data_IF_186763232022
#
_entry.id   IF_186763232022
#
_cell.length_a   1.000
_cell.length_b   1.000
_cell.length_c   1.000
_cell.angle_alpha   90.00
_cell.angle_beta   90.00
_cell.angle_gamma   90.00
#
_symmetry.space_group_name_H-M   'P 1'
#
loop_
_entity.id
_entity.type
_entity.pdbx_description
1 polymer ?
#
# COMPACT_ATOMS: atom_id res chain seq x y z
N UNK A 1 24.20 3.41 -5.53
CA UNK A 1 24.55 4.51 -5.16
C UNK A 1 25.05 5.00 -3.59
N UNK A 2 24.48 4.53 -2.64
CA UNK A 2 25.45 4.70 -1.34
C UNK A 2 27.07 4.29 -1.14
N UNK A 3 26.91 2.69 -1.43
CA UNK A 3 28.44 2.28 -1.20
C UNK A 3 29.16 2.34 -2.36
N UNK A 4 28.51 3.34 -3.76
CA UNK A 4 29.95 4.67 -4.77
C UNK A 4 29.88 5.94 -4.36
N UNK A 5 29.51 6.26 -2.75
CA UNK A 5 29.41 7.50 -2.79
C UNK A 5 28.61 8.57 -3.47
N UNK A 6 27.95 8.22 -4.19
CA UNK A 6 27.02 9.54 -4.92
C UNK A 6 26.03 9.76 -4.00
N UNK A 7 26.24 11.06 -3.74
CA UNK A 7 25.64 11.82 -2.81
C UNK A 7 23.97 11.75 -2.92
N UNK A 8 23.19 12.44 -3.83
CA UNK A 8 21.97 12.20 -3.76
C UNK A 8 21.82 10.50 -4.11
N UNK A 9 21.40 9.35 -2.83
CA UNK A 9 21.50 8.21 -2.89
C UNK A 9 19.93 7.93 -3.80
N UNK A 10 19.11 8.95 -3.68
CA UNK A 10 17.03 8.91 -4.24
C UNK A 10 17.09 9.73 -5.29
N UNK A 11 18.10 10.02 -5.74
CA UNK A 11 17.89 10.95 -7.33
C UNK A 11 16.84 10.31 -8.11
N UNK A 12 16.73 9.12 -8.19
CA UNK A 12 15.74 8.17 -9.35
C UNK A 12 14.15 8.31 -8.74
N UNK A 13 13.99 8.84 -7.84
CA UNK A 13 12.59 9.54 -7.15
C UNK A 13 12.69 10.84 -6.10
N UNK A 14 13.77 11.76 -6.76
CA UNK A 14 13.72 13.16 -5.97
C UNK A 14 13.76 14.15 -7.28
N UNK A 15 13.13 15.43 -6.99
CA UNK A 15 13.50 16.34 -8.09
C UNK A 15 12.39 16.40 -9.24
N UNK A 16 11.36 15.59 -9.29
CA UNK A 16 10.65 15.56 -10.12
C UNK A 16 10.40 14.68 -10.45
N UNK A 17 11.54 13.64 -10.37
CA UNK A 17 11.84 11.82 -11.11
C UNK A 17 10.14 10.98 -10.08
N UNK A 18 9.85 9.86 -10.62
CA UNK A 18 9.11 9.44 -10.36
C UNK A 18 9.34 7.79 -10.49
N UNK A 19 8.82 7.04 -9.82
CA UNK A 19 8.78 5.58 -10.10
C UNK A 19 7.44 5.10 -10.10
N UNK A 20 7.12 4.08 -10.68
CA UNK A 20 5.80 3.24 -10.68
C UNK A 20 6.42 1.54 -11.15
N UNK A 21 5.61 0.87 -10.16
CA UNK A 21 5.98 -0.69 -9.73
C UNK A 21 4.93 -1.34 -10.67
N UNK A 22 5.35 -2.06 -11.97
CA UNK A 22 4.47 -2.62 -12.77
C UNK A 22 3.71 -4.09 -11.95
N UNK A 23 4.31 -4.11 -10.37
CA UNK A 23 3.67 -5.52 -10.35
C UNK A 23 2.42 -4.97 -9.60
N UNK A 24 2.40 -3.77 -9.34
CA UNK A 24 1.29 -2.95 -8.20
C UNK A 24 0.16 -3.06 -8.92
N UNK A 25 1.15 -2.54 -10.06
CA UNK A 25 0.02 -1.65 -11.72
C UNK A 25 -1.20 -3.68 -11.80
N UNK A 26 -0.10 -4.57 -12.04
CA UNK A 26 -0.95 -5.40 -12.67
C UNK A 26 -2.00 -6.37 -11.66
N UNK A 27 -1.29 -6.11 -10.55
CA UNK A 27 -2.07 -6.71 -9.20
C UNK A 27 -3.81 -5.55 -9.14
N UNK A 28 -3.53 -4.20 -8.94
CA UNK A 28 -4.70 -3.17 -8.88
C UNK A 28 -5.74 -3.67 -10.34
N UNK A 29 -5.10 -4.03 -11.57
CA UNK A 29 -5.70 -3.91 -13.16
C UNK A 29 -6.72 -5.22 -12.73
N UNK A 30 -5.94 -6.76 -12.68
CA UNK A 30 -6.56 -7.52 -12.31
C UNK A 30 -7.97 -7.82 -11.24
N UNK A 31 -8.16 -6.80 -10.29
CA UNK A 31 -8.51 -6.67 -9.37
C UNK A 31 -9.75 -5.42 -10.18
N UNK A 32 -9.43 -4.54 -10.78
CA UNK A 32 -10.41 -3.33 -11.52
C UNK A 32 -11.30 -4.09 -12.45
N UNK A 33 -10.59 -4.96 -13.29
CA UNK A 33 -11.32 -5.39 -14.39
C UNK A 33 -10.21 -6.76 -14.62
N UNK A 34 -11.38 -8.23 -14.31
CA UNK A 34 -10.62 -9.33 -14.25
C UNK A 34 -10.31 -9.79 -15.57
N UNK A 35 -10.76 -9.27 -16.64
CA UNK A 35 -10.05 -9.63 -17.70
C UNK A 35 -8.85 -8.46 -18.57
N UNK A 36 -8.56 -7.39 -17.92
CA UNK A 36 -7.30 -6.43 -18.04
C UNK A 36 -6.05 -7.29 -18.25
N UNK A 37 -5.78 -8.18 -17.67
CA UNK A 37 -4.52 -8.81 -17.48
C UNK A 37 -5.12 -10.37 -17.34
N UNK A 38 -4.35 -11.50 -18.07
CA UNK A 38 -4.97 -13.41 -17.58
C UNK A 38 -3.52 -13.34 -16.79
N UNK A 39 -4.16 -14.00 -15.85
CA UNK A 39 -3.42 -14.82 -14.74
C UNK A 39 -3.21 -16.45 -14.96
N UNK A 40 -2.19 -17.28 -14.50
CA UNK A 40 -2.26 -18.68 -14.29
C UNK A 40 -2.97 -18.35 -13.50
N UNK A 41 -3.41 -19.93 -12.36
CA UNK A 41 -3.73 -20.31 -11.18
C UNK A 41 -2.28 -20.77 -10.52
N UNK A 42 -2.05 -20.42 -9.38
CA UNK A 42 -1.20 -21.81 -8.77
C UNK A 42 -1.57 -22.73 -8.65
N UNK A 43 0.23 -24.12 -8.30
CA UNK A 43 -0.50 -25.08 -8.04
C UNK A 43 -1.32 -25.43 -6.62
N UNK A 44 -0.96 -24.69 -5.93
CA UNK A 44 -1.12 -24.94 -4.20
C UNK A 44 -2.03 -24.30 -3.81
N UNK A 45 -2.57 -23.53 -4.22
CA UNK A 45 -3.86 -23.03 -3.31
C UNK A 45 -4.82 -22.22 -4.44
N UNK A 46 -4.73 -22.17 -5.68
CA UNK A 46 -5.65 -22.23 -7.32
C UNK A 46 -6.12 -20.58 -7.16
N UNK A 47 -4.88 -20.11 -6.89
CA UNK A 47 -4.98 -18.22 -6.87
C UNK A 47 -4.30 -17.83 -7.84
N UNK A 48 -4.72 -16.45 -8.79
CA UNK A 48 -3.55 -15.73 -9.36
C UNK A 48 -2.09 -16.04 -9.08
N UNK A 49 -1.43 -16.07 -10.42
CA UNK A 49 0.07 -16.10 -9.70
C UNK A 49 0.23 -14.63 -10.66
N UNK A 50 0.80 -13.86 -9.86
CA UNK A 50 1.76 -12.55 -10.74
C UNK A 50 3.36 -12.31 -10.94
N UNK A 51 3.70 -13.82 -10.96
CA UNK A 51 5.18 -14.06 -11.32
C UNK A 51 5.28 -13.84 -12.64
N UNK A 52 6.34 -12.82 -12.99
CA UNK A 52 6.66 -12.16 -14.33
C UNK A 52 5.92 -13.48 -15.29
N UNK A 53 6.87 -14.36 -15.67
CA UNK A 53 7.45 -15.72 -16.50
C UNK A 53 5.76 -16.25 -16.31
N UNK A 54 4.54 -16.37 -15.43
CA UNK A 54 3.44 -16.91 -15.39
C UNK A 54 2.22 -16.03 -15.99
N UNK A 55 2.89 -14.59 -15.98
CA UNK A 55 2.46 -13.21 -16.58
C UNK A 55 2.53 -13.12 -17.95
N UNK A 56 3.51 -13.66 -18.46
CA UNK A 56 4.35 -13.76 -19.91
C UNK A 56 3.67 -14.70 -20.40
N UNK A 57 3.49 -15.93 -19.77
CA UNK A 57 2.41 -17.17 -20.70
C UNK A 57 1.23 -16.96 -20.85
N UNK A 58 0.55 -16.40 -19.27
CA UNK A 58 -0.89 -16.12 -19.58
C UNK A 58 -1.34 -15.38 -21.00
N UNK A 59 -0.69 -14.45 -21.32
CA UNK A 59 -0.52 -13.13 -22.28
C UNK A 59 -0.29 -13.07 -22.99
N UNK A 60 0.33 -14.70 -23.66
CA UNK A 60 1.27 -14.58 -25.08
C UNK A 60 2.26 -14.08 -25.24
N UNK A 61 3.35 -13.48 -24.45
CA UNK A 61 4.59 -12.95 -24.24
C UNK A 61 5.65 -13.76 -24.60
N UNK A 62 6.46 -13.81 -25.84
CA UNK A 62 7.35 -14.80 -25.38
C UNK A 62 8.73 -14.07 -24.37
N UNK A 63 8.67 -14.68 -23.52
CA UNK A 63 9.61 -14.60 -22.38
C UNK A 63 10.74 -15.25 -22.58
N UNK A 64 11.05 -15.47 -23.77
CA UNK A 64 12.54 -15.86 -23.86
C UNK A 64 13.41 -16.79 -23.35
N UNK A 65 14.85 -16.23 -22.91
CA UNK A 65 15.64 -17.28 -21.87
C UNK A 65 15.43 -16.14 -20.40
N UNK A 66 14.29 -16.86 -19.80
CA UNK A 66 14.11 -16.51 -18.41
C UNK A 66 15.21 -16.19 -17.67
N UNK A 67 15.39 -15.20 -16.85
CA UNK A 67 16.63 -14.49 -15.86
C UNK A 67 17.54 -13.76 -16.42
N UNK A 68 17.21 -13.29 -17.86
CA UNK A 68 18.11 -12.35 -18.15
C UNK A 68 18.02 -10.77 -18.31
N UNK A 69 18.46 -10.56 -17.71
CA UNK A 69 18.15 -8.86 -17.68
C UNK A 69 16.98 -7.92 -18.63
N UNK A 70 18.12 -8.05 -20.09
CA UNK A 70 16.63 -7.34 -21.15
C UNK A 70 15.85 -8.11 -21.09
N UNK A 71 15.71 -9.21 -21.07
CA UNK A 71 14.13 -10.34 -21.53
C UNK A 71 13.49 -9.81 -20.17
N UNK A 72 13.84 -9.82 -19.03
CA UNK A 72 12.87 -8.99 -17.66
C UNK A 72 12.36 -7.82 -18.03
N UNK A 73 13.36 -6.91 -18.15
CA UNK A 73 12.92 -5.60 -19.38
C UNK A 73 11.69 -5.40 -19.82
N UNK A 74 11.80 -6.48 -21.48
CA UNK A 74 10.77 -6.24 -22.25
C UNK A 74 9.63 -6.86 -21.74
N UNK A 75 9.87 -8.38 -21.23
CA UNK A 75 8.64 -8.51 -20.53
C UNK A 75 7.89 -7.58 -19.48
N UNK A 76 8.49 -7.17 -18.63
CA UNK A 76 7.57 -6.28 -18.06
C UNK A 76 6.87 -4.89 -18.85
N UNK A 77 7.89 -4.08 -19.29
CA UNK A 77 7.08 -3.91 -20.47
C UNK A 77 6.01 -4.14 -21.72
N UNK A 78 6.10 -5.40 -22.36
CA UNK A 78 5.07 -6.44 -22.95
C UNK A 78 4.15 -6.07 -21.08
N UNK A 79 3.74 -6.36 -19.74
CA UNK A 79 2.65 -6.90 -19.32
C UNK A 79 1.92 -5.35 -18.93
N UNK A 80 3.09 -4.15 -18.91
CA UNK A 80 2.85 -2.89 -18.94
C UNK A 80 1.71 -2.36 -19.83
N UNK A 81 2.14 -2.74 -21.34
CA UNK A 81 1.82 -2.58 -22.61
C UNK A 81 0.26 -2.95 -22.33
N UNK A 82 -0.16 -4.14 -22.26
CA UNK A 82 -1.42 -5.03 -22.00
C UNK A 82 -2.03 -4.21 -21.27
N UNK A 83 -1.55 -3.63 -19.69
CA UNK A 83 -2.26 -3.14 -18.62
C UNK A 83 -3.21 -1.96 -19.66
N UNK A 84 -1.77 -0.51 -19.99
CA UNK A 84 -2.26 0.25 -20.43
C UNK A 84 -3.51 0.34 -21.97
N UNK A 85 -3.35 -0.70 -22.54
CA UNK A 85 -4.32 -1.00 -23.48
C UNK A 85 -5.69 -1.74 -23.26
N UNK A 86 -5.69 -2.51 -22.41
CA UNK A 86 -6.82 -3.37 -21.79
C UNK A 86 -7.78 -2.15 -20.45
N UNK A 87 -7.08 -1.61 -19.89
CA UNK A 87 -7.25 -1.08 -18.67
C UNK A 87 -6.78 0.49 -18.08
N UNK A 88 -6.29 1.02 -19.49
CA UNK A 88 -6.84 2.53 -19.64
C UNK A 88 -6.93 3.38 -18.21
N UNK A 89 -8.03 3.87 -17.70
CA UNK A 89 -8.28 4.02 -16.60
C UNK A 89 -7.72 4.01 -15.72
N UNK A 90 -7.47 2.66 -15.03
CA UNK A 90 -6.88 2.61 -14.18
C UNK A 90 -5.46 2.34 -14.25
N UNK A 91 -4.79 2.44 -15.53
CA UNK A 91 -3.00 3.07 -15.84
C UNK A 91 -3.27 4.60 -15.61
N UNK A 92 -3.55 5.13 -15.59
CA UNK A 92 -3.96 6.71 -15.28
C UNK A 92 -4.09 7.17 -14.16
N UNK A 93 -5.15 6.16 -13.35
CA UNK A 93 -5.25 6.34 -11.32
C UNK A 93 -3.97 5.71 -11.25
N UNK A 94 -3.14 4.68 -11.91
CA UNK A 94 -1.81 4.43 -11.21
C UNK A 94 -1.03 5.33 -11.22
N UNK A 95 -0.97 6.44 -12.31
CA UNK A 95 0.19 7.49 -12.30
C UNK A 95 -0.19 8.67 -11.32
N UNK A 96 -1.46 8.40 -11.01
CA UNK A 96 -1.52 9.73 -9.92
C UNK A 96 -0.77 9.43 -8.41
N UNK A 97 -0.31 8.11 -8.23
CA UNK A 97 0.57 7.68 -7.18
C UNK A 97 1.82 7.31 -7.16
N UNK A 98 2.75 8.13 -8.24
CA UNK A 98 4.15 7.32 -8.28
C UNK A 98 4.94 8.46 -7.88
N UNK A 99 4.66 9.38 -6.84
CA UNK A 99 5.72 10.22 -5.66
C UNK A 99 4.99 9.55 -5.16
N UNK A 100 5.72 10.15 -3.69
CA UNK A 100 5.98 10.56 -2.44
C UNK A 100 4.09 11.63 -2.18
N UNK A 101 4.79 12.65 -2.61
CA UNK A 101 3.87 13.69 -2.59
C UNK A 101 2.33 13.87 -3.16
N UNK A 102 2.55 13.23 -4.93
CA UNK A 102 1.47 13.05 -5.12
C UNK A 102 -0.02 12.02 -4.33
N UNK A 103 0.82 11.07 -4.26
CA UNK A 103 0.42 9.72 -2.42
C UNK A 103 -0.02 10.97 -1.53
N UNK A 104 0.13 11.44 -1.27
CA UNK A 104 0.34 12.50 0.07
C UNK A 104 -1.42 13.24 -0.69
N UNK A 105 -1.01 13.89 -1.36
CA UNK A 105 -1.77 14.87 -1.78
C UNK A 105 -3.32 14.27 -2.28
N UNK A 106 -3.03 12.92 -3.09
CA UNK A 106 -4.21 11.92 -3.03
C UNK A 106 -5.01 11.86 -1.97
N UNK A 107 -4.15 11.35 -0.79
CA UNK A 107 -4.69 11.17 0.69
C UNK A 107 -5.66 11.93 1.29
N UNK A 108 -4.82 13.34 1.02
CA UNK A 108 -4.94 14.59 2.18
C UNK A 108 -6.72 14.83 1.45
N UNK A 109 -6.43 14.99 0.47
CA UNK A 109 -7.88 15.28 -0.72
C UNK A 109 -9.55 14.44 -0.77
N UNK A 110 -8.98 13.29 -0.27
CA UNK A 110 -10.06 12.25 -0.03
C UNK A 110 -10.57 11.50 1.01
N UNK A 111 -11.57 11.73 1.33
CA UNK A 111 -11.83 12.01 2.91
C UNK A 111 -12.50 10.24 3.24
N UNK A 112 -12.57 9.49 2.02
CA UNK A 112 -12.11 7.84 2.12
C UNK A 112 -11.76 7.91 0.88
N UNK A 113 -10.68 6.48 0.85
CA UNK A 113 -10.21 6.04 -0.49
C UNK A 113 -10.03 4.75 -0.35
N UNK A 114 -9.69 4.12 -0.97
CA UNK A 114 -9.84 2.43 -1.51
C UNK A 114 -8.45 1.61 -1.15
N UNK A 115 -7.56 1.60 -0.20
CA UNK A 115 -6.76 0.45 0.01
C UNK A 115 -6.67 -0.66 -0.76
N UNK A 116 -5.91 -1.42 -1.75
CA UNK A 116 -6.02 -2.87 -2.23
C UNK A 116 -4.40 -3.35 -1.61
N UNK A 117 -4.85 -4.64 -0.93
CA UNK A 117 -3.43 -5.12 -0.91
C UNK A 117 -3.48 -6.66 -0.93
N UNK A 118 -2.51 -6.91 -1.35
CA UNK A 118 -2.01 -8.26 -1.98
C UNK A 118 -1.44 -9.30 -1.20
N UNK A 119 -1.69 -10.23 -0.58
CA UNK A 119 -0.95 -11.47 0.40
C UNK A 119 -2.19 -12.18 0.25
N UNK A 120 -0.63 -13.59 0.62
CA UNK A 120 -1.27 -15.00 0.27
C UNK A 120 -2.38 -15.31 -0.94
N UNK A 121 -2.07 -14.57 -2.18
CA UNK A 121 -2.48 -15.00 -3.25
C UNK A 121 -3.74 -14.09 -3.61
N UNK A 122 -4.07 -13.26 -2.40
CA UNK A 122 -5.46 -12.57 -3.45
C UNK A 122 -5.60 -11.49 -2.43
N UNK A 123 -6.38 -10.85 -3.05
CA UNK A 123 -7.32 -9.09 -2.50
C UNK A 123 -7.85 -9.01 -1.38
N UNK A 124 -7.27 -8.22 -1.13
CA UNK A 124 -7.83 -7.63 0.84
C UNK A 124 -8.01 -6.02 -0.07
N UNK A 125 -9.07 -5.74 0.07
CA UNK A 125 -9.93 -4.51 0.16
C UNK A 125 -10.20 -3.92 1.38
N UNK A 126 -9.88 -2.78 1.17
CA UNK A 126 -10.23 -1.74 2.23
C UNK A 126 -10.53 -0.36 1.98
N UNK A 127 -11.46 0.06 2.66
CA UNK A 127 -12.13 1.70 2.65
C UNK A 127 -11.35 2.11 4.21
N UNK A 128 -10.56 2.83 3.28
CA UNK A 128 -9.66 3.45 4.50
C UNK A 128 -10.05 5.09 4.60
N UNK A 129 -10.32 5.70 5.85
CA UNK A 129 -9.66 7.28 6.44
C UNK A 129 -8.57 7.44 6.58
N UNK A 130 -7.80 8.49 6.45
CA UNK A 130 -6.30 8.75 7.08
C UNK A 130 -6.82 9.42 8.41
N UNK A 131 -6.30 8.74 9.17
CA UNK A 131 -6.09 9.55 10.89
C UNK A 131 -5.04 10.34 10.88
N UNK A 132 -3.39 9.89 10.54
CA UNK A 132 -2.18 11.01 10.80
C UNK A 132 -1.20 9.78 9.67
N UNK A 133 0.09 11.04 9.79
CA UNK A 133 1.35 10.04 9.16
C UNK A 133 1.78 9.87 10.22
N UNK A 134 2.48 8.48 10.30
CA UNK A 134 3.30 7.57 11.73
C UNK A 134 4.95 8.52 11.65
N UNK A 135 4.43 9.29 13.20
CA UNK A 135 5.31 10.64 13.92
C UNK A 135 6.83 9.77 13.05
N UNK A 136 7.37 8.83 12.90
CA UNK A 136 8.56 8.34 12.52
C UNK A 136 8.91 7.65 11.22
N UNK A 137 8.03 7.17 10.70
CA UNK A 137 7.84 6.19 9.17
C UNK A 137 7.35 7.15 8.16
N UNK A 138 6.82 8.63 8.39
CA UNK A 138 6.06 9.34 7.62
C UNK A 138 5.22 8.52 6.96
N UNK A 139 4.61 7.47 7.01
CA UNK A 139 3.01 6.45 6.24
C UNK A 139 2.21 7.07 6.89
N UNK A 140 1.47 6.73 5.56
CA UNK A 140 -0.21 7.41 5.94
C UNK A 140 -1.16 5.98 6.71
N UNK A 141 -1.60 6.24 8.10
CA UNK A 141 -2.03 5.83 9.19
C UNK A 141 -3.87 6.06 8.54
N UNK A 142 -4.36 4.63 8.69
CA UNK A 142 -5.53 4.95 8.04
C UNK A 142 -6.37 3.91 8.97
N UNK A 143 -7.65 4.89 9.18
CA UNK A 143 -9.00 3.85 10.18
C UNK A 143 -9.52 3.08 8.92
N UNK A 144 -9.86 1.45 9.43
CA UNK A 144 -10.81 1.03 8.30
C UNK A 144 -12.36 1.24 8.43
N UNK A 145 -12.73 1.74 7.72
CA UNK A 145 -14.09 2.29 7.84
C UNK A 145 -15.08 1.00 8.20
N UNK A 146 -15.12 -0.28 8.20
CA UNK A 146 -15.64 -0.80 8.66
C UNK A 146 -15.97 -1.24 10.16
N UNK A 147 -14.77 -1.06 10.81
CA UNK A 147 -14.88 -0.97 12.52
C UNK A 147 -15.67 0.88 12.97
N UNK A 148 -15.98 0.29 13.92
CA UNK A 148 -16.65 0.89 14.68
C UNK A 148 -15.91 1.96 15.80
N UNK A 149 -15.55 3.12 15.86
CA UNK A 149 -14.33 3.47 16.66
C UNK A 149 -15.28 3.59 18.27
N UNK A 150 -16.57 3.49 18.59
CA UNK A 150 -17.01 3.90 19.37
C UNK A 150 -16.23 2.52 20.85
N UNK A 151 -16.07 1.53 20.31
CA UNK A 151 -15.55 0.42 21.00
C UNK A 151 -13.98 0.15 21.60
N UNK A 152 -13.41 1.22 20.95
CA UNK A 152 -11.88 1.46 21.46
C UNK A 152 -11.74 2.67 22.19
N UNK A 153 -12.55 4.12 22.22
CA UNK A 153 -12.79 5.44 23.05
C UNK A 153 -12.15 5.19 24.15
N UNK A 154 -12.96 4.17 24.59
CA UNK A 154 -12.81 3.96 25.90
C UNK A 154 -11.83 2.86 26.60
N UNK A 155 -10.89 2.87 25.85
CA UNK A 155 -10.07 1.46 26.12
C UNK A 155 -8.68 2.07 26.58
N UNK A 156 -8.24 1.78 27.94
CA UNK A 156 -6.55 2.07 28.69
C UNK A 156 -5.58 1.82 27.56
N UNK A 157 -4.45 2.64 27.58
CA UNK A 157 -3.53 3.06 26.32
C UNK A 157 -3.04 1.63 26.03
N UNK A 158 -3.14 0.61 27.36
CA UNK A 158 -1.81 -0.93 27.22
C UNK A 158 -2.95 -1.64 26.55
N UNK A 159 -4.48 -1.80 26.61
CA UNK A 159 -4.94 -2.19 26.12
C UNK A 159 -5.14 -1.76 24.46
N UNK A 160 -5.00 -0.71 24.10
CA UNK A 160 -4.86 -0.45 22.94
C UNK A 160 -3.95 -0.51 22.13
N UNK A 161 -3.20 -0.45 22.45
CA UNK A 161 -1.61 -1.18 22.39
C UNK A 161 -1.65 -2.35 21.47
N UNK A 162 -2.41 -3.26 22.15
CA UNK A 162 -2.58 -4.75 22.01
C UNK A 162 -3.54 -4.59 20.47
N UNK A 163 -4.39 -3.82 20.78
CA UNK A 163 -5.77 -4.73 19.89
C UNK A 163 -5.14 -3.87 18.63
N UNK A 164 -4.14 -2.84 18.27
CA UNK A 164 -3.58 -2.75 17.14
C UNK A 164 -2.58 -3.73 16.26
N UNK A 165 -2.12 -4.48 17.61
CA UNK A 165 -1.49 -5.68 16.68
C UNK A 165 -2.05 -6.75 16.25
N UNK A 166 -2.98 -7.03 16.83
CA UNK A 166 -4.19 -7.95 16.39
C UNK A 166 -4.55 -7.89 14.97
N UNK A 167 -4.66 -9.31 14.47
CA UNK A 167 -5.76 -9.60 13.27
C UNK A 167 -7.05 -9.62 13.71
N UNK A 168 -8.06 -9.37 12.77
CA UNK A 168 -8.38 -7.93 12.20
C UNK A 168 -7.98 -7.12 12.79
N UNK A 169 -7.14 -6.51 11.61
CA UNK A 169 -6.04 -5.06 12.13
C UNK A 169 -7.06 -4.09 11.93
N UNK A 170 -7.18 -3.03 13.14
CA UNK A 170 -8.31 -2.16 13.06
C UNK A 170 -7.61 -0.45 12.17
N UNK A 171 -6.18 -0.83 11.91
CA UNK A 171 -5.67 0.35 11.25
C UNK A 171 -4.74 0.26 10.03
N UNK A 172 -4.47 0.74 9.06
CA UNK A 172 -4.41 0.22 7.59
C UNK A 172 -3.07 1.32 7.09
N UNK A 173 -1.55 0.89 6.55
CA UNK A 173 -0.75 1.57 6.89
C UNK A 173 -0.92 1.65 5.15
N UNK A 174 -0.92 2.90 4.43
CA UNK A 174 -0.46 3.18 3.01
C UNK A 174 0.81 3.64 3.03
N UNK A 175 1.76 2.75 2.81
CA UNK A 175 3.07 3.28 2.42
C UNK A 175 3.27 4.10 1.24
N UNK A 176 3.17 5.66 1.21
CA UNK A 176 3.62 6.48 0.34
C UNK A 176 4.69 6.33 -0.60
N UNK A 177 5.16 6.21 0.12
CA UNK A 177 6.99 6.21 -0.87
C UNK A 177 7.27 4.59 -1.73
N UNK A 178 6.06 3.70 -1.56
CA UNK A 178 6.20 2.24 -2.37
C UNK A 178 5.27 2.22 -3.10
N UNK A 179 5.11 3.35 -4.04
CA UNK A 179 4.15 2.67 -5.61
C UNK A 179 3.10 2.26 -5.53
N UNK A 180 2.10 2.66 -4.28
CA UNK A 180 0.84 2.35 -4.19
C UNK A 180 -0.08 2.44 -5.21
N UNK A 181 -0.73 1.79 -5.54
CA UNK A 181 -1.68 2.31 -6.24
C UNK A 181 -3.25 2.41 -5.35
N UNK A 182 -3.89 3.48 -5.37
CA UNK A 182 -4.58 3.82 -4.25
C UNK A 182 -6.13 4.04 -5.37
N UNK A 183 -7.10 3.76 -5.34
CA UNK A 183 -8.65 3.79 -5.71
C UNK A 183 -9.09 4.48 -5.31
N UNK A 184 -10.49 5.09 -5.83
CA UNK A 184 -11.36 5.68 -5.38
C UNK A 184 -12.36 4.86 -4.33
N UNK A 185 -13.32 5.73 -3.47
CA UNK A 185 -13.95 4.86 -2.21
C UNK A 185 -15.05 3.35 -2.58
N UNK A 186 -15.61 4.02 -3.96
CA UNK A 186 -16.64 2.90 -4.80
C UNK A 186 -16.03 1.53 -5.04
N UNK A 187 -14.65 0.92 -5.10
CA UNK A 187 -14.39 -0.14 -5.40
C UNK A 187 -14.56 -0.33 -4.13
N UNK A 188 -14.20 -0.14 -2.74
CA UNK A 188 -14.59 -0.97 -1.40
C UNK A 188 -15.50 -0.72 -0.93
N UNK A 189 -16.45 0.58 -1.66
CA UNK A 189 -18.26 0.79 -0.72
C UNK A 189 -18.72 -0.56 -1.62
N UNK A 190 -18.38 -0.81 -3.25
CA UNK A 190 -18.99 -2.21 -3.37
C UNK A 190 -18.60 -3.74 -2.86
N UNK A 191 -17.59 -3.73 -2.58
CA UNK A 191 -17.11 -5.09 -2.05
C UNK A 191 -18.16 -5.59 -0.96
N UNK A 192 -18.30 -6.42 -0.77
CA UNK A 192 -18.73 -7.34 0.41
C UNK A 192 -18.88 -6.63 1.84
N UNK A 193 -17.25 -6.57 2.42
CA UNK A 193 -16.95 -6.09 3.75
C UNK A 193 -17.55 -4.51 4.08
N UNK A 194 -18.33 -3.76 3.25
CA UNK A 194 -18.42 -2.54 3.09
C UNK A 194 -19.29 -2.33 2.37
N UNK A 195 -20.09 -3.15 1.43
CA UNK A 195 -21.57 -2.72 0.75
C UNK A 195 -22.89 -2.88 1.38
N UNK A 196 -22.53 -3.87 2.93
CA UNK A 196 -23.80 -4.18 3.88
C UNK A 196 -23.62 -2.69 4.46
N UNK A 197 -22.96 -1.81 5.28
CA UNK A 197 -22.74 -0.88 5.87
C UNK A 197 -23.30 0.57 5.07
N UNK A 198 -24.14 1.12 5.46
CA UNK A 198 -24.52 2.28 5.35
C UNK A 198 -23.29 3.65 5.61
N UNK A 199 -23.84 4.31 3.78
CA UNK A 199 -23.29 5.29 4.38
C UNK A 199 -23.25 6.53 5.19
N UNK A 200 -24.19 6.69 5.67
CA UNK A 200 -24.29 7.79 6.94
C UNK A 200 -23.76 6.80 8.42
N UNK A 201 -23.49 5.88 8.29
CA UNK A 201 -22.84 4.78 9.69
C UNK A 201 -21.28 5.05 9.07
N UNK A 202 -20.69 4.82 7.92
CA UNK A 202 -19.52 5.32 7.68
C UNK A 202 -19.36 6.56 8.35
N UNK A 203 -20.04 7.62 7.50
CA UNK A 203 -20.31 9.27 8.08
C UNK A 203 -20.32 9.34 9.58
N UNK A 204 -20.66 8.41 10.08
CA UNK A 204 -20.88 8.98 11.87
C UNK A 204 -19.67 8.53 12.59
N UNK A 205 -19.05 7.13 11.99
CA UNK A 205 -18.01 6.54 12.21
C UNK A 205 -16.50 7.70 12.43
N UNK A 206 -16.29 8.16 10.96
CA UNK A 206 -15.53 9.21 10.95
C UNK A 206 -15.94 10.33 11.62
N UNK A 207 -17.29 10.55 11.92
CA UNK A 207 -17.26 12.06 12.46
C UNK A 207 -16.74 11.57 14.11
N UNK A 208 -16.97 10.63 14.60
CA UNK A 208 -16.36 10.23 15.70
C UNK A 208 -14.97 10.51 15.85
N UNK A 209 -14.50 9.93 14.99
CA UNK A 209 -12.77 10.29 14.97
C UNK A 209 -12.33 11.47 15.32
N UNK A 210 -13.20 12.36 14.24
CA UNK A 210 -12.94 13.66 14.30
C UNK A 210 -12.52 14.40 15.25
N UNK A 211 -14.24 13.84 16.33
CA UNK A 211 -14.90 15.00 17.31
C UNK A 211 -13.83 14.08 18.53
N UNK A 212 -12.99 13.35 17.98
CA UNK A 212 -12.38 12.45 19.60
C UNK A 212 -10.29 12.86 19.35
N UNK A 213 -10.26 13.82 18.77
CA UNK A 213 -8.19 14.02 18.52
C UNK A 213 -7.38 13.68 19.78
N UNK A 214 -8.07 13.64 20.79
CA UNK A 214 -7.48 12.99 21.98
C UNK A 214 -6.91 11.29 21.73
N UNK A 215 -8.17 10.42 21.45
CA UNK A 215 -7.80 9.07 21.00
C UNK A 215 -6.74 8.54 19.91
N UNK A 216 -6.84 10.02 18.70
CA UNK A 216 -6.07 9.87 17.58
C UNK A 216 -4.02 10.32 18.16
N UNK A 217 -4.60 11.37 19.16
CA UNK A 217 -3.18 11.40 19.54
C UNK A 217 -2.20 10.44 20.46
N UNK A 218 -3.48 9.61 21.18
CA UNK A 218 -3.02 8.21 21.68
C UNK A 218 -2.75 7.20 20.88
N UNK A 219 -3.33 6.81 19.72
CA UNK A 219 -2.68 5.85 18.48
C UNK A 219 -1.78 6.52 18.22
N UNK A 220 -1.18 7.71 17.92
CA UNK A 220 0.01 8.33 17.48
C UNK A 220 1.37 8.23 18.35
N UNK A 221 1.43 8.08 19.81
CA UNK A 221 2.23 8.08 20.47
C UNK A 221 2.16 6.88 20.87
N UNK A 222 1.57 5.42 20.96
CA UNK A 222 2.26 4.11 20.72
C UNK A 222 2.58 3.64 19.43
N UNK A 223 2.23 4.19 18.31
CA UNK A 223 2.98 4.32 17.37
C UNK A 223 4.18 4.26 17.30
N UNK A 224 4.83 5.36 17.60
CA UNK A 224 6.17 6.04 17.73
C UNK A 224 6.85 5.49 18.96
N UNK A 225 5.95 5.26 19.81
CA UNK A 225 6.94 4.46 21.00
C UNK A 225 7.39 2.36 20.48
N UNK A 226 6.23 2.23 19.64
CA UNK A 226 7.06 0.47 19.09
C UNK A 226 8.15 1.20 18.18
N UNK A 227 7.70 1.98 17.40
CA UNK A 227 8.84 2.27 15.99
C UNK A 227 10.73 2.58 16.82
N UNK A 228 10.07 3.20 18.19
CA UNK A 228 11.58 3.38 18.91
C UNK A 228 11.82 2.25 19.83
N UNK A 229 11.05 1.35 20.33
CA UNK A 229 11.65 0.14 20.74
C UNK A 229 11.83 -0.47 19.77
N UNK A 230 11.26 -0.97 18.58
CA UNK A 230 12.01 -1.53 17.34
C UNK A 230 13.55 -1.77 16.98
N UNK A 231 14.06 -0.17 17.26
CA UNK A 231 15.00 0.23 17.21
C UNK A 231 16.23 -0.01 18.10
N UNK A 232 16.19 0.52 19.06
CA UNK A 232 16.54 -0.09 19.97
C UNK A 232 16.63 -1.44 20.44
N UNK A 233 15.79 -2.74 20.31
CA UNK A 233 16.24 -3.42 20.40
C UNK A 233 16.99 -4.16 19.41
N UNK A 234 17.28 -3.20 18.02
CA UNK A 234 18.43 -3.72 17.17
C UNK A 234 19.83 -3.60 17.33
N UNK A 235 20.55 -4.25 18.42
CA UNK A 235 22.04 -4.08 19.01
C UNK A 235 22.95 -4.57 18.36
N UNK A 236 23.00 -5.25 17.05
CA UNK A 236 23.83 -5.92 16.56
C UNK A 236 24.74 -4.85 16.00
N UNK A 237 25.64 -5.11 16.00
CA UNK A 237 26.81 -4.19 15.28
C UNK A 237 26.66 -4.23 13.61
N UNK A 238 26.51 -2.74 13.02
CA UNK A 238 25.89 -3.05 11.98
C UNK A 238 27.34 -2.67 11.03
N UNK A 239 27.34 -3.00 9.84
CA UNK A 239 28.82 -3.15 9.00
C UNK A 239 27.74 -2.27 8.43
N UNK A 240 29.14 -0.64 7.62
CA UNK A 240 28.61 -0.02 7.24
C UNK A 240 27.65 0.23 5.94
N UNK A 241 27.85 -1.17 5.12
CA UNK A 241 27.08 -0.98 4.15
C UNK A 241 25.51 -1.56 4.54
N UNK A 242 24.99 -1.59 5.53
CA UNK A 242 24.10 -1.60 6.65
C UNK A 242 23.41 -0.41 6.89
N UNK A 243 24.56 0.79 6.86
CA UNK A 243 24.28 1.79 7.45
C UNK A 243 23.27 2.86 6.43
N UNK A 244 22.58 2.15 5.58
CA UNK A 244 22.38 3.06 4.61
C UNK A 244 21.24 3.83 5.27
N UNK A 245 20.34 4.01 6.63
CA UNK A 245 18.88 4.19 6.80
C UNK A 245 19.73 4.67 8.23
N UNK A 246 20.97 4.69 8.91
CA UNK A 246 20.91 5.06 10.10
C UNK A 246 21.41 6.09 10.44
N UNK A 247 21.83 7.30 9.37
CA UNK A 247 22.11 8.75 9.45
C UNK A 247 21.12 9.78 9.73
N UNK A 248 19.79 9.47 9.52
CA UNK A 248 19.20 10.27 8.96
C UNK A 248 19.37 11.12 7.61
N UNK A 249 18.44 11.64 7.27
CA UNK A 249 19.02 12.76 5.26
C UNK A 249 18.38 13.70 5.54
#
# INVERSE_FOLDING_TARGET
>A
YFKSLIPEIYQTNTSGNKRLDILNVARAAKFYDDSSIKTQLDKKNNRPSFKLVNLCEANDINNGTSHNALVDTLNTYGIGKIIYNNAKPLWDIALTTTSKLETETFILKNKTYTILEYYKGQHYVFLAHHIFFHPEYKWSINWDCKVNPDKYLKMDRKALAKVIDVSPKILRTCRTNKSPVLLKSDFALNNENYSQIDTKEIDRRLKVLKDNPEFIETLKSILLEKAEEKETLNQSEKLFEETIYAGGF
#
